data_IF_664025597396
#
_entry.id   IF_664025597396
#
_cell.length_a   1.000
_cell.length_b   1.000
_cell.length_c   1.000
_cell.angle_alpha   90.00
_cell.angle_beta   90.00
_cell.angle_gamma   90.00
#
_symmetry.space_group_name_H-M   'P 1'
#
loop_
_entity.id
_entity.type
_entity.pdbx_description
1 polymer ?
#
# COMPACT_ATOMS: atom_id res chain seq x y z
N UNK A 1 11.74 -8.23 -1.62
CA UNK A 1 12.13 -7.20 -3.09
C UNK A 1 11.03 -7.17 -4.00
N UNK A 2 10.86 -8.32 -4.50
CA UNK A 2 9.80 -8.39 -6.19
C UNK A 2 8.47 -8.26 -6.06
N UNK A 3 7.81 -8.87 -4.66
CA UNK A 3 6.35 -8.45 -5.02
C UNK A 3 5.47 -7.20 -4.62
N UNK A 4 6.64 -6.24 -3.82
CA UNK A 4 6.24 -4.28 -4.22
C UNK A 4 6.13 -3.92 -5.65
N UNK A 5 7.17 -4.58 -6.08
CA UNK A 5 7.26 -4.13 -7.50
C UNK A 5 6.40 -4.39 -8.40
N UNK A 6 6.22 -5.83 -8.15
CA UNK A 6 5.02 -6.69 -9.25
C UNK A 6 3.47 -5.83 -8.77
N UNK A 7 3.56 -5.52 -7.89
CA UNK A 7 2.15 -4.26 -7.64
C UNK A 7 1.61 -3.34 -7.73
N UNK A 8 3.34 -2.57 -8.14
CA UNK A 8 3.46 -1.39 -8.98
C UNK A 8 3.06 -0.96 -10.40
N UNK A 9 3.82 -2.34 -10.73
CA UNK A 9 3.97 -2.74 -12.35
C UNK A 9 2.66 -2.76 -12.81
N UNK A 10 1.68 -3.50 -12.17
CA UNK A 10 -0.06 -4.00 -12.46
C UNK A 10 -0.88 -2.41 -12.46
N UNK A 11 -0.10 -1.43 -11.46
CA UNK A 11 -1.23 -0.34 -11.41
C UNK A 11 -0.59 0.87 -12.40
N UNK A 12 0.43 0.35 -13.07
CA UNK A 12 0.98 1.19 -14.21
C UNK A 12 0.75 0.48 -15.35
N UNK A 13 0.11 -0.04 -15.69
CA UNK A 13 -0.54 -1.28 -16.75
C UNK A 13 -1.96 -0.84 -16.73
N UNK A 14 -2.91 -0.55 -15.51
CA UNK A 14 -3.77 -0.35 -15.61
C UNK A 14 -4.16 1.06 -15.61
N UNK A 15 -3.14 2.01 -15.40
CA UNK A 15 -3.11 3.54 -15.87
C UNK A 15 -3.78 4.02 -17.34
N UNK A 16 -2.90 3.73 -18.23
CA UNK A 16 -3.75 3.66 -19.71
C UNK A 16 -4.69 3.68 -20.15
N UNK A 17 -4.99 2.04 -19.68
CA UNK A 17 -6.63 1.73 -19.60
C UNK A 17 -7.67 2.71 -19.00
N UNK A 18 -7.49 3.25 -18.23
CA UNK A 18 -8.33 4.04 -17.19
C UNK A 18 -8.15 5.60 -17.96
N UNK A 19 -7.22 5.70 -18.01
CA UNK A 19 -7.00 7.20 -19.33
C UNK A 19 -7.78 7.05 -20.07
N UNK A 20 -7.55 5.98 -21.37
CA UNK A 20 -8.54 5.54 -22.29
C UNK A 20 -10.00 5.63 -22.25
N UNK A 21 -10.66 5.41 -20.88
CA UNK A 21 -12.21 5.26 -20.57
C UNK A 21 -12.41 6.57 -19.94
N UNK A 22 -11.39 7.51 -19.77
CA UNK A 22 -12.32 8.57 -19.36
C UNK A 22 -11.78 9.96 -19.78
N UNK A 23 -11.14 9.33 -21.01
CA UNK A 23 -10.89 10.64 -22.05
C UNK A 23 -10.86 10.64 -23.84
N UNK A 24 -11.73 9.93 -23.68
CA UNK A 24 -12.24 9.56 -25.55
C UNK A 24 -12.20 10.51 -26.49
N UNK A 25 -12.66 11.65 -26.06
CA UNK A 25 -12.30 12.88 -27.25
C UNK A 25 -10.86 13.52 -26.82
N UNK A 26 -9.72 13.12 -26.12
CA UNK A 26 -9.07 14.36 -26.18
C UNK A 26 -9.51 15.65 -25.80
N UNK A 27 -10.08 16.20 -25.18
CA UNK A 27 -10.40 17.39 -24.53
C UNK A 27 -9.61 17.71 -23.20
N UNK A 28 -8.98 19.53 -23.49
CA UNK A 28 -8.41 19.93 -22.48
C UNK A 28 -9.30 19.06 -20.98
N UNK A 29 -10.86 19.38 -21.15
CA UNK A 29 -11.57 18.84 -19.79
C UNK A 29 -11.49 17.51 -19.35
N UNK A 30 -11.12 17.02 -20.22
CA UNK A 30 -11.01 15.22 -20.02
C UNK A 30 -9.88 15.40 -18.97
N UNK A 31 -8.99 15.70 -19.49
CA UNK A 31 -7.18 16.07 -18.91
C UNK A 31 -7.59 16.43 -17.34
N UNK A 32 -8.38 17.54 -16.52
CA UNK A 32 -8.67 17.98 -15.52
C UNK A 32 -9.38 17.10 -14.71
N UNK A 33 -10.20 16.23 -15.53
CA UNK A 33 -10.91 15.15 -15.13
C UNK A 33 -9.98 14.02 -14.55
N UNK A 34 -9.40 13.67 -15.41
CA UNK A 34 -7.88 12.99 -15.45
C UNK A 34 -6.96 13.00 -14.08
N UNK A 35 -6.78 14.03 -13.60
CA UNK A 35 -6.09 14.56 -12.39
C UNK A 35 -6.62 14.65 -11.47
N UNK A 36 -8.18 14.94 -11.47
CA UNK A 36 -9.01 14.88 -10.06
C UNK A 36 -8.78 13.17 -10.26
N UNK A 37 -9.37 12.50 -11.00
CA UNK A 37 -9.44 10.81 -10.60
C UNK A 37 -8.75 10.46 -9.95
N UNK A 38 -6.97 10.68 -10.73
CA UNK A 38 -5.75 10.42 -9.85
C UNK A 38 -5.87 10.90 -8.57
N UNK A 39 -6.04 12.14 -8.50
CA UNK A 39 -5.99 12.26 -6.98
C UNK A 39 -6.63 11.99 -6.21
N UNK A 40 -7.84 11.21 -6.56
CA UNK A 40 -9.14 10.55 -5.95
C UNK A 40 -8.66 9.60 -5.14
N UNK A 41 -8.12 8.86 -6.48
CA UNK A 41 -7.31 7.27 -6.05
C UNK A 41 -6.57 6.96 -5.13
N UNK A 42 -5.48 8.38 -5.02
CA UNK A 42 -4.59 8.18 -3.76
C UNK A 42 -5.06 8.47 -2.81
N UNK A 43 -6.21 9.71 -2.64
CA UNK A 43 -6.79 9.96 -1.10
C UNK A 43 -7.45 8.17 -1.01
N UNK A 44 -8.45 7.51 -1.87
CA UNK A 44 -9.22 6.70 -1.39
C UNK A 44 -8.16 5.54 -0.35
N UNK A 45 -6.75 5.35 -1.61
CA UNK A 45 -6.03 3.91 -1.10
C UNK A 45 -5.08 4.65 0.43
N UNK A 46 -4.73 5.82 0.58
CA UNK A 46 -4.44 6.33 1.66
C UNK A 46 -5.84 6.13 2.78
N UNK A 47 -6.85 6.39 2.80
CA UNK A 47 -7.69 5.82 3.96
C UNK A 47 -7.85 4.64 4.04
N UNK A 48 -7.75 3.74 2.67
CA UNK A 48 -7.66 2.30 2.74
C UNK A 48 -6.73 1.64 3.61
N UNK A 49 -5.17 1.85 3.54
CA UNK A 49 -4.27 2.13 4.34
C UNK A 49 -4.50 2.24 5.47
N UNK A 50 -5.00 3.52 5.86
CA UNK A 50 -5.39 3.91 7.42
C UNK A 50 -6.17 2.96 8.36
N UNK A 51 -6.85 2.29 7.55
CA UNK A 51 -8.01 1.26 7.97
C UNK A 51 -7.94 -0.21 8.10
N UNK A 52 -7.21 -0.82 6.93
CA UNK A 52 -6.69 -1.90 7.26
C UNK A 52 -5.37 -2.40 7.72
N UNK A 53 -4.61 -1.35 7.80
CA UNK A 53 -3.14 -1.85 8.42
C UNK A 53 -2.90 -0.83 9.61
N UNK A 54 -3.97 -2.03 10.79
CA UNK A 54 -3.11 -2.03 11.62
C UNK A 54 -1.40 -2.43 11.93
N UNK A 55 -0.91 -1.65 12.60
CA UNK A 55 0.51 -1.63 13.06
C UNK A 55 0.69 -2.65 13.99
N UNK A 56 0.45 -3.67 13.94
CA UNK A 56 0.25 -4.48 15.21
C UNK A 56 1.49 -5.37 14.96
N UNK A 57 2.59 -5.59 15.82
CA UNK A 57 3.77 -5.84 15.81
C UNK A 57 3.94 -7.11 14.81
N UNK A 58 3.93 -8.07 13.97
CA UNK A 58 4.15 -9.63 14.24
C UNK A 58 4.34 -10.10 14.81
N UNK A 59 4.29 -11.02 15.18
CA UNK A 59 3.83 -12.18 16.56
C UNK A 59 5.70 -12.58 16.64
N UNK A 60 6.46 -12.70 15.48
CA UNK A 60 7.47 -13.06 15.33
C UNK A 60 8.57 -12.26 16.08
N UNK A 61 8.29 -10.89 16.61
CA UNK A 61 8.90 -9.88 17.84
C UNK A 61 8.68 -9.65 18.82
N UNK A 62 8.09 -10.64 19.37
CA UNK A 62 6.95 -10.87 20.83
C UNK A 62 8.31 -11.98 21.29
N UNK A 63 9.62 -10.80 21.65
CA UNK A 63 10.37 -11.21 22.91
C UNK A 63 9.83 -12.01 23.80
N UNK A 64 9.27 -13.17 23.96
CA UNK A 64 8.44 -14.03 24.69
C UNK A 64 9.41 -13.92 26.09
N UNK A 65 8.51 -13.64 27.37
CA UNK A 65 9.51 -13.41 28.12
C UNK A 65 9.74 -14.79 29.11
N UNK A 66 9.77 -15.77 28.51
CA UNK A 66 10.26 -17.28 28.01
C UNK A 66 11.66 -16.86 27.86
N UNK A 67 12.13 -16.21 26.93
CA UNK A 67 13.63 -16.16 26.81
C UNK A 67 14.48 -15.20 27.55
N UNK A 68 13.57 -14.17 28.24
CA UNK A 68 14.54 -13.11 29.41
C UNK A 68 14.56 -14.51 30.55
N UNK A 69 13.99 -15.43 30.74
CA UNK A 69 13.64 -16.17 31.77
C UNK A 69 15.10 -17.46 31.56
N UNK A 70 15.17 -17.73 30.34
CA UNK A 70 16.27 -18.41 30.35
C UNK A 70 17.95 -18.58 30.45
N UNK A 71 18.07 -16.55 29.96
CA UNK A 71 18.85 -16.12 29.83
C UNK A 71 19.48 -15.87 31.70
N UNK A 72 18.71 -15.71 32.22
CA UNK A 72 18.42 -15.97 33.86
C UNK A 72 19.21 -17.35 35.04
N UNK A 73 18.40 -18.36 34.02
CA UNK A 73 18.67 -19.51 34.77
C UNK A 73 20.37 -20.00 33.92
N UNK A 74 20.42 -19.73 33.26
CA UNK A 74 21.98 -19.70 32.46
C UNK A 74 22.80 -19.00 32.77
N UNK A 75 22.82 -18.28 34.19
CA UNK A 75 23.03 -17.06 34.78
C UNK A 75 23.68 -17.38 36.26
N UNK A 76 23.08 -18.34 36.86
CA UNK A 76 22.88 -18.61 37.66
C UNK A 76 24.09 -20.29 38.05
#
# INVERSE_FOLDING_TARGET
MTLIGIGLNIGLIMEPFLVYAVAPEHQWNDWKLLFIVHGATLILTNIFFCIFIRGEPSKFTEITSTDKRRGMLESS
#
